data_IF_356850419731
#
_entry.id   IF_356850419731
#
_cell.length_a   1.000
_cell.length_b   1.000
_cell.length_c   1.000
_cell.angle_alpha   90.00
_cell.angle_beta   90.00
_cell.angle_gamma   90.00
#
_symmetry.space_group_name_H-M   'P 1'
#
loop_
_entity.id
_entity.type
_entity.pdbx_description
1 polymer ?
#
# COMPACT_ATOMS: atom_id res chain seq x y z
N UNK A 1 69.91 86.01 5.04
CA UNK A 1 68.53 85.69 4.70
C UNK A 1 68.04 84.45 3.98
N UNK A 2 68.30 83.29 4.34
CA UNK A 2 67.82 82.50 5.22
C UNK A 2 66.06 82.53 5.80
N UNK A 3 65.73 81.20 4.90
CA UNK A 3 64.74 80.42 4.54
C UNK A 3 63.78 80.33 5.77
N UNK A 4 62.81 80.00 5.82
CA UNK A 4 61.47 78.55 6.18
C UNK A 4 60.38 79.62 7.29
N UNK A 5 59.34 78.29 7.40
CA UNK A 5 58.95 77.90 7.30
C UNK A 5 57.47 77.79 6.86
N UNK A 6 56.47 76.57 6.40
CA UNK A 6 55.14 76.24 5.98
C UNK A 6 53.79 77.45 6.72
N UNK A 7 52.95 76.98 5.85
CA UNK A 7 51.95 75.96 6.52
C UNK A 7 50.73 75.72 5.41
N UNK A 8 51.12 73.87 4.92
CA UNK A 8 49.90 73.29 4.70
C UNK A 8 49.07 73.39 4.60
N UNK A 9 47.56 73.25 3.26
CA UNK A 9 46.24 72.93 4.01
C UNK A 9 46.08 72.15 2.96
N UNK A 10 45.52 70.79 3.76
CA UNK A 10 45.02 69.19 2.98
C UNK A 10 43.72 69.46 3.09
N UNK A 11 43.29 69.22 1.64
CA UNK A 11 41.96 68.92 1.74
C UNK A 11 40.88 67.94 2.55
N UNK A 12 39.52 67.67 3.07
CA UNK A 12 39.34 66.57 3.31
C UNK A 12 39.42 65.47 3.04
N UNK A 13 39.68 65.04 3.78
CA UNK A 13 39.46 63.10 3.12
C UNK A 13 38.05 62.85 3.35
N UNK A 14 37.66 61.57 1.86
CA UNK A 14 36.22 60.89 1.93
C UNK A 14 35.93 59.65 3.60
N UNK A 15 34.92 60.25 3.64
CA UNK A 15 34.16 59.31 4.62
C UNK A 15 34.17 58.14 4.87
N UNK A 16 34.61 57.85 5.91
CA UNK A 16 35.00 56.45 6.61
C UNK A 16 33.01 55.46 5.78
N UNK A 17 33.27 54.88 5.06
CA UNK A 17 31.85 53.79 4.46
C UNK A 17 31.63 52.82 6.05
N UNK A 18 30.75 53.11 6.74
CA UNK A 18 30.92 52.19 7.88
C UNK A 18 30.16 51.03 6.78
N UNK A 19 31.40 49.95 6.97
CA UNK A 19 30.84 48.44 6.37
C UNK A 19 29.99 48.27 7.56
N UNK A 20 28.95 48.85 7.67
CA UNK A 20 27.53 47.39 7.66
C UNK A 20 27.98 46.20 7.27
N UNK A 21 28.46 45.24 8.05
CA UNK A 21 28.76 43.96 7.96
C UNK A 21 27.45 43.15 7.88
N UNK A 22 26.50 43.35 7.04
CA UNK A 22 24.97 43.02 6.89
C UNK A 22 25.99 41.68 6.53
N UNK A 23 25.92 40.58 7.98
CA UNK A 23 25.54 39.03 8.04
C UNK A 23 24.08 38.78 7.96
N UNK A 24 24.46 38.35 6.47
CA UNK A 24 23.48 37.38 6.00
C UNK A 24 23.42 36.10 6.66
N UNK A 25 22.23 36.88 7.52
CA UNK A 25 21.91 35.11 8.04
C UNK A 25 21.91 33.81 6.38
N UNK A 26 22.92 33.55 7.10
CA UNK A 26 23.41 31.90 6.66
C UNK A 26 22.24 31.35 6.97
N UNK A 27 21.00 31.42 6.07
CA UNK A 27 19.92 30.59 6.15
C UNK A 27 20.51 28.85 6.16
N UNK A 28 20.94 28.71 7.52
CA UNK A 28 21.14 27.55 7.47
C UNK A 28 20.20 26.33 6.96
N UNK A 29 19.88 26.04 5.94
CA UNK A 29 19.13 25.04 5.41
C UNK A 29 19.41 24.28 6.60
N UNK A 30 18.77 24.10 7.18
CA UNK A 30 17.65 23.22 8.28
C UNK A 30 17.34 22.13 7.26
N UNK A 31 17.83 21.10 7.48
CA UNK A 31 17.81 19.95 6.74
C UNK A 31 16.55 19.70 6.82
N UNK A 32 15.43 20.21 6.57
CA UNK A 32 14.02 19.84 5.99
C UNK A 32 14.01 18.27 4.90
N UNK A 33 14.35 17.26 5.19
CA UNK A 33 14.02 16.51 5.00
C UNK A 33 12.38 16.04 4.62
N UNK A 34 12.10 16.03 3.33
CA UNK A 34 10.36 16.22 2.81
C UNK A 34 9.53 14.97 4.14
N UNK A 35 9.48 15.36 5.07
CA UNK A 35 8.33 14.78 5.83
C UNK A 35 6.97 14.25 5.12
N UNK A 36 6.76 12.73 5.32
CA UNK A 36 5.92 12.21 3.77
C UNK A 36 5.86 11.31 3.14
N UNK A 37 5.47 10.77 2.37
CA UNK A 37 6.01 9.88 1.30
C UNK A 37 6.26 10.93 0.34
N UNK A 38 7.63 10.26 -0.37
CA UNK A 38 8.76 11.11 -1.18
C UNK A 38 8.52 10.54 -2.74
N UNK A 39 7.54 9.20 -2.47
CA UNK A 39 7.34 8.87 -4.26
C UNK A 39 5.86 9.28 -4.87
N UNK A 40 6.68 9.77 -6.30
CA UNK A 40 5.12 10.41 -6.87
C UNK A 40 4.07 9.77 -7.87
N UNK A 41 3.24 10.08 -7.81
CA UNK A 41 1.85 9.39 -8.02
C UNK A 41 1.69 8.49 -9.03
N UNK A 42 2.91 8.63 -10.27
CA UNK A 42 3.00 7.91 -11.40
C UNK A 42 3.81 6.44 -11.23
N UNK A 43 4.72 6.92 -10.05
CA UNK A 43 5.51 5.81 -9.55
C UNK A 43 5.04 4.44 -8.59
N UNK A 44 4.52 5.72 -7.59
CA UNK A 44 3.31 4.53 -6.69
C UNK A 44 2.54 3.64 -8.19
N UNK A 45 1.65 4.35 -8.77
CA UNK A 45 0.51 3.64 -10.08
C UNK A 45 1.68 2.61 -10.59
N UNK A 46 2.66 2.69 -10.83
CA UNK A 46 3.41 1.97 -11.78
C UNK A 46 3.81 0.74 -10.90
N UNK A 47 4.09 0.65 -9.44
CA UNK A 47 4.55 -0.10 -8.78
C UNK A 47 3.72 -0.92 -8.11
N UNK A 48 2.38 -0.18 -8.36
CA UNK A 48 1.01 -1.25 -7.91
C UNK A 48 1.05 -2.21 -8.85
N UNK A 49 0.98 -1.48 -10.46
CA UNK A 49 0.57 -2.74 -11.53
C UNK A 49 1.82 -3.58 -11.42
N UNK A 50 2.71 -3.25 -11.03
CA UNK A 50 3.78 -4.63 -11.32
C UNK A 50 3.86 -5.02 -10.05
N UNK A 51 3.32 -4.82 -8.82
CA UNK A 51 3.30 -6.21 -7.90
C UNK A 51 1.96 -6.78 -8.29
N UNK A 52 0.37 -6.10 -8.88
CA UNK A 52 -0.05 -6.68 -8.97
C UNK A 52 -0.16 -7.57 -10.33
N UNK A 53 0.96 -7.31 -11.15
CA UNK A 53 1.40 -8.47 -12.49
C UNK A 53 2.05 -9.44 -11.95
N UNK A 54 3.41 -9.54 -11.00
CA UNK A 54 4.12 -10.42 -10.10
C UNK A 54 2.68 -11.29 -9.45
N UNK A 55 2.44 -10.42 -8.47
CA UNK A 55 1.26 -11.76 -7.74
C UNK A 55 0.00 -12.27 -8.82
N UNK A 56 -0.22 -12.21 -9.86
CA UNK A 56 -0.90 -12.32 -10.92
C UNK A 56 -0.54 -13.57 -10.94
N UNK A 57 0.55 -14.14 -11.34
CA UNK A 57 1.71 -14.74 -12.01
C UNK A 57 2.64 -15.72 -10.83
N UNK A 58 2.40 -15.17 -10.41
CA UNK A 58 2.91 -16.59 -8.83
C UNK A 58 1.58 -17.06 -8.49
N UNK A 59 0.38 -16.00 -8.30
CA UNK A 59 -0.79 -16.99 -7.88
C UNK A 59 -1.81 -18.02 -8.98
N UNK A 60 -0.93 -17.70 -9.97
CA UNK A 60 -1.50 -18.46 -11.44
C UNK A 60 -1.05 -19.58 -11.41
N UNK A 61 0.71 -19.25 -10.92
CA UNK A 61 1.46 -20.12 -11.00
C UNK A 61 1.81 -21.32 -10.33
N UNK A 62 2.19 -20.61 -8.86
CA UNK A 62 1.88 -21.16 -7.28
C UNK A 62 0.92 -21.43 -6.99
N UNK A 63 -0.52 -21.49 -6.95
CA UNK A 63 -1.54 -22.29 -6.86
C UNK A 63 -3.00 -22.35 -7.67
N UNK A 64 -2.34 -23.76 -8.05
CA UNK A 64 -3.69 -24.67 -8.69
C UNK A 64 -4.04 -24.89 -7.40
N UNK A 65 -5.16 -24.41 -7.61
CA UNK A 65 -6.04 -24.60 -6.50
C UNK A 65 -5.95 -26.25 -5.86
N UNK A 66 -5.49 -26.17 -4.88
CA UNK A 66 -5.67 -27.75 -4.15
C UNK A 66 -7.47 -27.87 -3.94
N UNK A 67 -8.41 -28.42 -5.35
CA UNK A 67 -9.25 -28.90 -5.52
C UNK A 67 -8.83 -30.22 -4.97
N UNK A 68 -9.62 -30.19 -3.65
CA UNK A 68 -9.45 -31.64 -2.52
C UNK A 68 -10.22 -32.54 -3.77
N UNK A 69 -9.40 -33.80 -4.37
CA UNK A 69 -9.79 -34.76 -5.24
C UNK A 69 -10.95 -34.66 -5.06
N UNK A 70 -11.69 -34.14 -6.60
CA UNK A 70 -13.10 -35.30 -6.96
C UNK A 70 -12.12 -36.39 -7.88
N UNK A 71 -11.43 -36.51 -7.74
CA UNK A 71 -10.28 -37.91 -8.20
C UNK A 71 -10.66 -39.52 -7.49
N UNK A 72 -12.03 -39.39 -6.99
CA UNK A 72 -12.30 -40.23 -6.00
C UNK A 72 -13.65 -41.19 -6.16
N UNK A 73 -14.49 -40.18 -6.70
CA UNK A 73 -15.69 -40.30 -6.67
C UNK A 73 -16.07 -41.56 -7.37
N UNK A 74 -15.79 -41.98 -8.10
CA UNK A 74 -16.30 -42.54 -9.72
C UNK A 74 -15.53 -44.03 -9.47
N UNK A 75 -14.91 -44.37 -8.83
CA UNK A 75 -14.49 -45.99 -8.56
C UNK A 75 -14.46 -45.97 -7.18
N UNK A 76 -14.97 -46.12 -5.89
CA UNK A 76 -15.42 -46.69 -4.70
C UNK A 76 -16.91 -46.27 -4.50
N UNK A 77 -17.88 -47.82 -4.44
CA UNK A 77 -19.51 -47.52 -4.30
C UNK A 77 -19.70 -46.97 -2.74
N UNK A 78 -21.03 -46.30 -3.24
CA UNK A 78 -22.17 -46.48 -2.67
C UNK A 78 -21.82 -46.73 -1.18
N UNK A 79 -21.01 -46.83 -0.17
CA UNK A 79 -21.06 -47.24 1.51
C UNK A 79 -20.00 -46.24 2.06
N UNK A 80 -19.47 -45.05 1.91
CA UNK A 80 -18.19 -44.15 2.14
C UNK A 80 -19.09 -43.50 3.21
N UNK A 81 -19.27 -43.81 4.17
CA UNK A 81 -20.23 -42.96 4.84
C UNK A 81 -20.24 -41.45 5.10
N UNK A 82 -21.02 -41.03 5.80
CA UNK A 82 -21.62 -39.55 6.30
C UNK A 82 -20.07 -39.09 7.17
N UNK A 83 -19.49 -39.74 7.74
CA UNK A 83 -18.41 -38.91 8.33
C UNK A 83 -17.35 -39.20 7.20
N UNK A 84 -16.86 -39.89 6.52
CA UNK A 84 -16.18 -39.48 5.33
C UNK A 84 -16.27 -38.27 4.51
N UNK A 85 -17.29 -37.98 4.22
CA UNK A 85 -17.85 -36.64 3.58
C UNK A 85 -17.66 -35.67 4.86
N UNK A 86 -17.73 -35.67 5.95
CA UNK A 86 -17.43 -34.35 6.52
C UNK A 86 -16.40 -34.26 6.68
N UNK A 87 -15.46 -35.35 7.19
CA UNK A 87 -13.93 -35.35 6.80
C UNK A 87 -13.34 -34.47 5.75
N UNK A 88 -13.66 -35.30 4.51
CA UNK A 88 -13.16 -34.62 3.15
C UNK A 88 -13.96 -32.96 3.64
N UNK A 89 -14.88 -32.38 3.72
CA UNK A 89 -14.98 -30.99 3.47
C UNK A 89 -14.08 -30.65 4.70
N UNK A 90 -13.90 -31.30 5.81
CA UNK A 90 -13.20 -30.19 6.82
C UNK A 90 -11.94 -30.12 6.22
N UNK A 91 -11.41 -31.03 5.31
CA UNK A 91 -9.78 -31.06 5.03
C UNK A 91 -9.95 -29.71 3.85
N UNK A 92 -10.80 -30.07 2.76
CA UNK A 92 -11.16 -28.92 1.86
C UNK A 92 -11.44 -27.68 2.19
N UNK A 93 -12.11 -27.47 3.68
CA UNK A 93 -11.85 -25.94 4.10
C UNK A 93 -10.83 -25.81 4.83
N UNK A 94 -9.95 -26.37 5.73
CA UNK A 94 -8.54 -26.06 6.46
C UNK A 94 -7.61 -25.76 4.73
N UNK A 95 -7.22 -26.42 3.27
CA UNK A 95 -6.76 -25.98 2.39
C UNK A 95 -7.22 -24.62 1.97
N UNK A 96 -8.33 -24.45 1.63
CA UNK A 96 -8.88 -23.34 1.70
C UNK A 96 -8.35 -22.05 2.57
N UNK A 97 -8.67 -22.32 3.67
CA UNK A 97 -8.25 -21.31 4.85
C UNK A 97 -6.41 -21.28 4.71
N UNK A 98 -5.95 -22.24 4.92
CA UNK A 98 -4.27 -22.02 4.32
C UNK A 98 -3.80 -21.22 2.73
N UNK A 99 -4.49 -21.02 2.19
CA UNK A 99 -4.40 -21.22 0.51
C UNK A 99 -4.52 -19.47 0.97
N UNK A 100 -5.87 -19.08 1.13
CA UNK A 100 -6.13 -17.62 1.01
C UNK A 100 -5.28 -17.17 2.19
N UNK A 101 -4.66 -17.47 3.03
CA UNK A 101 -3.92 -16.69 3.89
C UNK A 101 -2.65 -16.60 3.49
N UNK A 102 -1.82 -17.74 2.42
CA UNK A 102 -1.00 -18.03 2.41
C UNK A 102 -1.06 -16.67 0.66
N UNK A 103 -1.71 -16.53 -0.02
CA UNK A 103 -2.19 -15.70 -0.80
C UNK A 103 -1.95 -14.42 -0.54
N UNK A 104 -3.07 -13.88 0.36
CA UNK A 104 -2.66 -12.74 0.99
C UNK A 104 -1.66 -12.25 1.39
N UNK A 105 -1.08 -13.16 2.30
CA UNK A 105 0.70 -13.08 2.97
C UNK A 105 1.47 -12.61 1.50
N UNK A 106 1.54 -13.61 0.65
CA UNK A 106 2.09 -13.15 -0.20
C UNK A 106 2.07 -11.94 -1.07
N UNK A 107 0.93 -11.78 -1.59
CA UNK A 107 0.48 -10.20 -2.25
C UNK A 107 0.59 -9.27 -1.28
N UNK A 108 0.40 -9.22 -0.29
CA UNK A 108 0.89 -7.78 0.66
C UNK A 108 2.02 -7.73 0.89
N UNK A 109 3.13 -8.90 1.13
CA UNK A 109 4.06 -9.16 0.77
C UNK A 109 5.10 -8.22 0.05
N UNK A 110 4.49 -8.06 -1.26
CA UNK A 110 5.21 -8.07 -2.43
C UNK A 110 4.19 -6.36 -2.36
N UNK A 111 3.73 -6.02 -2.12
CA UNK A 111 3.03 -4.77 -2.17
C UNK A 111 4.00 -4.00 -1.16
N UNK A 112 3.93 -4.82 0.37
CA UNK A 112 5.41 -3.71 1.10
C UNK A 112 6.68 -3.63 0.47
N UNK A 113 6.80 -4.88 0.09
CA UNK A 113 8.46 -4.53 -0.90
C UNK A 113 8.54 -3.32 -1.90
N UNK A 114 7.51 -3.50 -2.64
CA UNK A 114 8.10 -2.40 -3.94
C UNK A 114 7.59 -0.67 -3.36
N UNK A 115 6.27 -1.27 -2.61
CA UNK A 115 6.29 0.18 -2.27
C UNK A 115 7.17 0.87 -1.64
N UNK A 116 8.15 0.01 -0.61
CA UNK A 116 8.92 0.25 0.59
C UNK A 116 9.92 0.81 -0.53
N UNK A 117 10.51 -0.39 -1.62
CA UNK A 117 11.77 0.28 -2.47
C UNK A 117 11.33 1.14 -3.06
N UNK A 118 10.36 1.55 -3.54
CA UNK A 118 10.34 2.90 -4.20
C UNK A 118 9.83 4.07 -3.86
N UNK A 119 9.80 3.99 -2.23
CA UNK A 119 9.68 4.50 -1.21
C UNK A 119 11.24 5.09 -0.82
N UNK A 120 12.19 4.24 -0.75
CA UNK A 120 13.47 4.40 -0.13
C UNK A 120 13.95 5.00 -1.45
N UNK A 121 14.17 4.40 -2.35
CA UNK A 121 14.83 5.18 -3.56
C UNK A 121 14.75 6.78 -3.77
N UNK A 122 13.35 7.04 -3.08
CA UNK A 122 13.51 8.92 -2.97
C UNK A 122 14.03 9.42 -1.75
N UNK A 123 15.01 8.79 -1.08
CA UNK A 123 15.17 8.73 0.27
C UNK A 123 16.69 8.73 0.51
N UNK A 124 17.81 8.78 -0.47
CA UNK A 124 19.31 8.72 -0.32
C UNK A 124 19.93 9.04 0.61
N UNK A 125 20.45 8.58 1.52
CA UNK A 125 21.09 9.22 3.10
C UNK A 125 20.73 8.34 4.56
N UNK A 126 19.27 7.87 4.15
CA UNK A 126 19.02 7.12 5.44
C UNK A 126 19.44 6.13 6.21
N UNK A 127 20.24 5.82 6.64
CA UNK A 127 21.01 4.83 6.93
C UNK A 127 19.84 3.34 8.13
N UNK A 128 18.80 3.55 7.94
CA UNK A 128 17.88 3.09 8.11
C UNK A 128 16.37 2.41 7.05
N UNK A 129 16.85 2.94 6.05
CA UNK A 129 15.78 2.23 5.02
C UNK A 129 16.38 0.89 4.64
N UNK A 130 16.74 -0.24 5.00
CA UNK A 130 16.91 -1.96 4.59
C UNK A 130 15.49 -2.11 5.94
N UNK A 131 15.97 -1.63 7.28
CA UNK A 131 15.74 -2.27 8.22
C UNK A 131 13.83 -1.92 8.32
N UNK A 132 13.60 -0.76 7.60
CA UNK A 132 12.04 -0.27 8.04
C UNK A 132 11.50 -1.01 6.46
N UNK A 133 11.88 -0.95 5.07
CA UNK A 133 11.81 -1.99 4.09
C UNK A 133 11.37 -3.63 4.64
N UNK A 134 12.10 -3.80 5.96
CA UNK A 134 12.05 -5.32 6.45
C UNK A 134 10.97 -5.60 7.23
N UNK A 135 11.04 -4.40 7.94
CA UNK A 135 9.50 -4.06 8.84
C UNK A 135 8.24 -3.92 7.96
N UNK A 136 8.05 -3.05 7.05
CA UNK A 136 7.31 -2.85 5.83
C UNK A 136 6.39 -4.51 5.65
N UNK A 137 7.36 -5.16 4.83
CA UNK A 137 6.91 -6.31 4.10
C UNK A 137 6.46 -7.53 5.23
N UNK A 138 7.16 -7.37 6.22
CA UNK A 138 6.85 -8.51 7.80
C UNK A 138 4.91 -8.11 7.89
N UNK A 139 5.14 -6.34 8.40
CA UNK A 139 3.74 -5.91 8.83
C UNK A 139 2.64 -6.20 7.82
N UNK A 140 3.27 -6.19 6.50
CA UNK A 140 2.38 -6.51 5.56
C UNK A 140 2.11 -7.85 5.28
N UNK A 141 3.06 -8.57 5.11
CA UNK A 141 2.71 -10.01 5.06
C UNK A 141 1.70 -10.55 6.30
N UNK A 142 2.21 -9.84 7.52
CA UNK A 142 1.05 -10.23 8.39
C UNK A 142 -0.61 -9.82 8.69
N UNK A 143 -0.28 -8.83 8.47
CA UNK A 143 -1.86 -8.38 7.82
C UNK A 143 -2.65 -8.95 6.46
N UNK A 144 -1.91 -9.36 5.99
CA UNK A 144 -2.20 -10.38 4.28
C UNK A 144 -2.75 -12.00 4.86
N UNK A 145 -1.97 -12.69 5.72
CA UNK A 145 -2.07 -13.88 6.36
C UNK A 145 -3.32 -13.82 6.95
N UNK A 146 -3.29 -12.30 8.07
CA UNK A 146 -4.62 -11.91 8.75
C UNK A 146 -6.11 -11.66 8.03
N UNK A 147 -5.70 -11.64 6.58
CA UNK A 147 -7.16 -10.85 5.76
C UNK A 147 -7.37 -11.94 5.36
N UNK A 148 -6.68 -12.89 4.85
CA UNK A 148 -7.12 -14.21 3.84
C UNK A 148 -7.51 -15.17 5.18
N UNK A 149 -7.21 -14.93 6.24
CA UNK A 149 -7.62 -15.50 7.69
C UNK A 149 -8.90 -15.30 8.24
N UNK A 150 -9.33 -13.87 8.19
CA UNK A 150 -10.29 -12.96 8.70
C UNK A 150 -11.33 -13.40 7.35
N UNK A 151 -11.26 -13.08 6.43
CA UNK A 151 -11.92 -13.33 4.85
C UNK A 151 -12.92 -14.61 4.95
N UNK A 152 -12.17 -15.69 5.38
CA UNK A 152 -12.57 -17.30 5.24
C UNK A 152 -13.66 -17.42 6.80
N UNK A 153 -13.26 -16.95 7.69
CA UNK A 153 -13.96 -17.09 9.04
C UNK A 153 -15.55 -16.19 8.75
N UNK A 154 -14.77 -15.06 8.75
CA UNK A 154 -16.57 -14.17 8.06
C UNK A 154 -17.72 -14.63 7.09
N UNK A 155 -16.79 -15.11 5.85
CA UNK A 155 -17.55 -15.87 4.74
C UNK A 155 -18.75 -17.03 5.55
N UNK A 156 -17.75 -18.22 6.47
CA UNK A 156 -18.42 -19.06 6.96
C UNK A 156 -19.18 -18.18 8.06
N UNK A 157 -19.18 -17.46 9.02
CA UNK A 157 -19.99 -17.05 10.04
C UNK A 157 -21.35 -16.12 8.93
N UNK A 158 -21.13 -15.62 7.94
CA UNK A 158 -22.20 -15.14 6.68
C UNK A 158 -23.14 -16.34 6.20
N UNK A 159 -22.28 -17.18 5.68
CA UNK A 159 -22.76 -18.38 5.27
C UNK A 159 -23.99 -19.09 5.72
N UNK A 160 -24.15 -18.98 7.42
CA UNK A 160 -24.93 -19.32 8.12
C UNK A 160 -26.55 -18.47 8.51
N UNK A 161 -25.94 -16.89 8.19
CA UNK A 161 -27.13 -16.04 7.56
C UNK A 161 -27.64 -15.92 7.10
N UNK A 162 -28.99 -16.40 6.44
CA UNK A 162 -29.70 -16.44 5.60
C UNK A 162 -30.47 -14.65 5.00
N UNK A 163 -29.80 -13.74 6.17
CA UNK A 163 -30.69 -12.76 5.83
C UNK A 163 -30.02 -11.82 5.02
N UNK A 164 -28.41 -12.21 4.65
CA UNK A 164 -27.59 -11.34 3.86
C UNK A 164 -27.67 -12.08 2.25
N UNK A 165 -27.90 -10.89 1.15
CA UNK A 165 -27.60 -11.54 0.03
C UNK A 165 -26.21 -12.20 -0.72
N UNK A 166 -26.12 -12.49 -1.35
CA UNK A 166 -25.29 -13.22 -1.78
C UNK A 166 -24.14 -12.47 -2.52
N UNK A 167 -24.77 -11.03 -2.68
CA UNK A 167 -23.99 -10.06 -3.68
C UNK A 167 -23.29 -9.72 -2.09
N UNK A 168 -24.17 -9.03 -1.37
CA UNK A 168 -23.23 -8.10 -0.06
C UNK A 168 -22.70 -9.21 0.40
N UNK A 169 -23.15 -10.70 0.86
CA UNK A 169 -21.78 -11.74 1.44
C UNK A 169 -20.83 -11.43 0.81
N UNK A 170 -20.01 -11.53 -0.45
CA UNK A 170 -18.64 -11.48 -1.37
C UNK A 170 -18.18 -9.90 -1.00
N UNK A 171 -19.16 -8.89 -1.17
CA UNK A 171 -18.84 -7.18 -0.86
C UNK A 171 -17.74 -7.25 0.23
N UNK A 172 -18.61 -7.94 1.30
CA UNK A 172 -18.45 -7.67 2.61
C UNK A 172 -17.06 -8.10 3.04
N UNK A 173 -16.48 -9.55 2.21
CA UNK A 173 -15.78 -10.62 2.28
C UNK A 173 -14.33 -10.22 1.86
N UNK A 174 -14.82 -9.49 -0.03
CA UNK A 174 -13.58 -8.65 -0.06
C UNK A 174 -12.81 -7.37 0.31
N UNK A 175 -14.03 -7.38 0.50
CA UNK A 175 -14.00 -5.45 1.35
C UNK A 175 -13.03 -5.65 2.81
N UNK A 176 -13.11 -6.90 4.02
CA UNK A 176 -12.42 -7.17 4.82
C UNK A 176 -10.93 -7.57 4.51
N UNK A 177 -11.28 -8.44 3.33
CA UNK A 177 -9.79 -8.89 3.22
C UNK A 177 -8.71 -7.60 2.67
N UNK A 178 -9.20 -6.65 1.26
CA UNK A 178 -8.38 -5.72 1.08
C UNK A 178 -7.84 -4.66 1.91
N UNK A 179 -9.40 -4.21 2.74
CA UNK A 179 -9.00 -3.71 3.75
C UNK A 179 -7.79 -3.51 4.66
N UNK A 180 -7.99 -5.34 5.05
CA UNK A 180 -6.43 -5.68 6.19
C UNK A 180 -5.68 -5.89 5.36
N UNK A 181 -5.21 -5.80 4.20
CA UNK A 181 -4.07 -5.88 3.24
C UNK A 181 -3.69 -4.79 3.08
N UNK A 182 -4.62 -3.49 2.84
CA UNK A 182 -4.03 -2.13 2.63
C UNK A 182 -3.50 -1.74 4.38
N UNK A 183 -4.30 -2.07 5.15
CA UNK A 183 -4.24 -1.27 6.26
C UNK A 183 -2.25 -2.08 6.59
N UNK A 184 -2.11 -2.96 6.88
CA UNK A 184 -0.68 -3.55 6.34
C UNK A 184 0.78 -2.81 5.23
N UNK A 185 0.06 -2.95 4.62
CA UNK A 185 1.07 -2.12 3.66
C UNK A 185 0.90 -0.50 4.18
N UNK A 186 -0.16 -0.01 4.53
CA UNK A 186 -0.19 1.39 4.49
C UNK A 186 0.75 1.85 6.25
N UNK A 187 0.50 0.67 6.93
CA UNK A 187 1.10 1.11 8.05
C UNK A 187 2.48 0.77 8.27
N UNK A 188 3.54 -0.18 6.97
CA UNK A 188 4.77 -0.43 6.50
C UNK A 188 5.08 0.83 6.11
N UNK A 189 4.25 1.36 4.94
CA UNK A 189 4.72 2.55 4.42
C UNK A 189 5.21 3.76 5.31
N UNK A 190 3.87 4.02 6.43
CA UNK A 190 3.72 4.47 7.23
C UNK A 190 5.26 4.92 8.38
N UNK A 191 5.71 3.96 8.26
CA UNK A 191 7.19 4.33 9.06
C UNK A 191 7.97 5.12 8.71
N UNK A 192 7.91 4.96 7.22
CA UNK A 192 9.25 5.88 6.30
C UNK A 192 8.66 7.46 7.04
N UNK A 193 7.50 8.08 6.85
CA UNK A 193 7.22 9.18 7.46
C UNK A 193 7.42 9.98 8.58
N UNK A 194 7.93 8.86 10.05
CA UNK A 194 8.33 9.45 11.29
C UNK A 194 7.99 10.08 11.72
N UNK A 195 6.34 9.99 11.52
CA UNK A 195 5.49 10.95 12.26
C UNK A 195 4.18 10.17 12.41
N UNK A 196 3.47 10.38 13.91
CA UNK A 196 2.20 9.53 13.78
C UNK A 196 1.09 9.98 13.13
N UNK A 197 0.81 11.13 12.76
CA UNK A 197 0.17 11.68 11.85
C UNK A 197 0.05 11.63 10.48
N UNK A 198 1.33 11.30 10.23
CA UNK A 198 0.84 11.24 8.62
C UNK A 198 1.12 9.28 8.27
N UNK A 199 1.59 8.67 9.65
CA UNK A 199 1.31 7.52 8.99
C UNK A 199 -0.39 6.87 8.94
N UNK A 200 -0.70 7.67 10.29
CA UNK A 200 -2.22 7.50 10.46
C UNK A 200 -2.92 7.61 8.79
N UNK A 201 -2.70 8.84 8.70
CA UNK A 201 -3.30 8.99 7.16
C UNK A 201 -2.28 8.20 6.06
N UNK A 202 -1.45 7.66 5.84
CA UNK A 202 -1.03 6.69 4.97
C UNK A 202 -2.19 5.40 4.85
N UNK A 203 -2.17 4.27 6.83
CA UNK A 203 -3.52 4.08 6.55
C UNK A 203 -4.94 3.75 6.42
N UNK A 204 -4.88 5.74 6.47
CA UNK A 204 -6.67 5.91 6.30
C UNK A 204 -6.95 5.66 5.13
N UNK A 205 -5.72 6.01 4.08
CA UNK A 205 -6.11 6.78 2.51
C UNK A 205 -5.50 5.39 2.24
N UNK A 206 -5.03 4.23 2.58
CA UNK A 206 -5.08 2.54 2.22
C UNK A 206 -6.19 2.09 2.25
N UNK A 207 -6.26 2.16 3.10
CA UNK A 207 -8.42 1.29 3.25
C UNK A 207 -9.26 1.63 2.82
N UNK A 208 -9.14 3.49 2.66
CA UNK A 208 -10.16 4.02 1.80
C UNK A 208 -10.31 3.54 0.74
N UNK A 209 -9.09 3.68 0.23
CA UNK A 209 -9.00 3.07 -1.35
C UNK A 209 -10.09 2.01 -1.48
N UNK A 210 -9.30 0.95 -0.49
CA UNK A 210 -9.77 -0.85 -0.57
C UNK A 210 -11.14 -0.61 -0.31
N UNK A 211 -11.23 0.42 0.55
CA UNK A 211 -13.18 -0.19 0.68
C UNK A 211 -13.89 0.49 -0.26
N UNK A 212 -13.89 1.10 -1.43
CA UNK A 212 -14.36 1.78 -2.89
C UNK A 212 -13.72 0.48 -3.27
N UNK A 213 -12.44 0.02 -3.93
CA UNK A 213 -12.15 -1.06 -4.72
C UNK A 213 -13.23 -2.10 -4.59
N UNK A 214 -13.49 -2.64 -3.63
CA UNK A 214 -14.54 -3.72 -2.92
C UNK A 214 -15.82 -3.75 -4.25
N UNK A 215 -16.28 -3.01 -3.74
CA UNK A 215 -18.01 -3.06 -4.51
C UNK A 215 -17.52 -2.89 -5.80
N UNK A 216 -16.88 -1.67 -6.29
CA UNK A 216 -16.41 -1.84 -7.63
C UNK A 216 -16.02 -2.86 -8.30
N UNK A 217 -14.66 -3.89 -7.85
CA UNK A 217 -14.75 -5.05 -8.25
C UNK A 217 -15.42 -6.21 -8.11
N UNK A 218 -16.50 -5.74 -7.19
CA UNK A 218 -17.59 -7.41 -7.05
C UNK A 218 -18.64 -7.22 -8.45
N UNK A 219 -18.81 -5.67 -8.61
CA UNK A 219 -19.40 -5.43 -9.70
C UNK A 219 -19.12 -5.55 -11.34
N UNK A 220 -17.73 -5.54 -11.39
CA UNK A 220 -16.88 -6.03 -12.49
C UNK A 220 -17.21 -6.68 -12.86
N UNK A 221 -16.56 -7.86 -12.18
CA UNK A 221 -16.14 -8.86 -12.15
C UNK A 221 -17.70 -9.74 -12.03
N UNK A 222 -18.51 -9.58 -11.30
CA UNK A 222 -19.85 -9.62 -11.70
C UNK A 222 -20.63 -9.64 -13.34
N UNK A 223 -19.96 -8.84 -13.91
CA UNK A 223 -20.12 -7.91 -15.11
C UNK A 223 -19.70 -8.99 -16.43
N UNK A 224 -18.60 -9.15 -16.00
CA UNK A 224 -16.98 -9.50 -17.17
C UNK A 224 -16.90 -11.09 -16.86
N UNK A 225 -17.52 -11.62 -15.87
CA UNK A 225 -17.36 -12.78 -15.42
C UNK A 225 -18.19 -13.67 -14.71
N UNK A 226 -19.80 -13.59 -15.46
CA UNK A 226 -20.84 -13.97 -15.01
C UNK A 226 -20.45 -15.64 -14.17
N UNK A 227 -20.09 -16.74 -14.64
CA UNK A 227 -19.93 -17.87 -15.10
C UNK A 227 -18.60 -18.03 -13.95
N UNK A 228 -18.01 -17.40 -13.15
CA UNK A 228 -16.85 -17.50 -12.60
C UNK A 228 -17.68 -17.45 -10.60
N UNK A 229 -17.08 -18.41 -9.75
CA UNK A 229 -17.74 -18.45 -8.86
C UNK A 229 -17.46 -17.51 -7.80
N UNK A 230 -18.55 -15.98 -7.71
CA UNK A 230 -18.39 -15.27 -6.96
C UNK A 230 -18.46 -15.41 -5.43
N UNK A 231 -18.36 -16.49 -5.13
CA UNK A 231 -18.00 -16.74 -3.52
C UNK A 231 -16.55 -17.64 -3.19
N UNK A 232 -15.90 -17.15 -4.33
CA UNK A 232 -14.38 -17.35 -4.06
C UNK A 232 -13.68 -16.34 -3.70
N UNK A 233 -12.75 -16.38 -2.51
CA UNK A 233 -12.33 -14.94 -1.85
C UNK A 233 -10.97 -14.70 -3.61
N UNK A 234 -10.41 -15.81 -3.79
CA UNK A 234 -9.15 -15.98 -4.92
C UNK A 234 -9.70 -16.47 -5.99
N UNK A 235 -10.45 -15.54 -7.25
CA UNK A 235 -10.78 -16.04 -8.29
C UNK A 235 -10.37 -17.00 -9.07
N UNK A 236 -11.15 -18.14 -9.22
CA UNK A 236 -10.46 -19.11 -9.58
C UNK A 236 -9.88 -19.15 -11.12
N UNK A 237 -10.54 -18.15 -12.12
CA UNK A 237 -10.27 -17.62 -13.93
C UNK A 237 -8.90 -16.75 -13.78
N UNK A 238 -8.10 -16.75 -14.47
CA UNK A 238 -6.84 -16.77 -14.27
C UNK A 238 -7.30 -14.85 -14.99
N UNK A 239 -8.15 -14.71 -15.84
CA UNK A 239 -8.49 -13.61 -15.79
C UNK A 239 -8.90 -12.55 -15.20
N UNK A 240 -9.75 -13.16 -14.33
CA UNK A 240 -10.52 -12.64 -13.10
C UNK A 240 -9.49 -12.17 -12.10
N UNK A 241 -8.10 -13.27 -11.60
CA UNK A 241 -7.35 -13.49 -11.18
C UNK A 241 -6.69 -12.18 -11.18
N UNK A 242 -6.23 -11.52 -12.69
CA UNK A 242 -5.73 -11.09 -13.20
C UNK A 242 -6.03 -9.43 -13.02
N UNK A 243 -7.48 -9.28 -12.99
CA UNK A 243 -8.07 -7.84 -12.91
C UNK A 243 -8.26 -7.59 -11.12
N UNK A 244 -8.15 -8.69 -10.75
CA UNK A 244 -8.32 -8.83 -8.94
C UNK A 244 -7.16 -8.23 -8.35
N UNK A 245 -6.18 -8.79 -9.11
CA UNK A 245 -4.23 -8.30 -8.52
C UNK A 245 -4.15 -6.89 -9.00
N UNK A 246 -4.20 -6.81 -10.21
CA UNK A 246 -3.52 -5.65 -11.00
C UNK A 246 -4.68 -4.44 -10.60
N UNK A 247 -5.94 -4.60 -10.85
CA UNK A 247 -6.67 -3.46 -10.27
C UNK A 247 -6.93 -2.88 -8.97
N UNK A 248 -6.61 -3.87 -8.29
CA UNK A 248 -6.31 -3.34 -6.80
C UNK A 248 -5.00 -2.92 -6.11
N UNK A 249 -3.70 -3.21 -6.70
CA UNK A 249 -2.61 -3.09 -6.55
C UNK A 249 -2.65 -1.29 -7.32
N UNK A 250 -2.78 -1.44 -8.51
CA UNK A 250 -3.13 -0.14 -8.86
C UNK A 250 -3.51 0.86 -8.71
N UNK A 251 -4.88 0.82 -8.10
CA UNK A 251 -5.84 1.48 -7.07
C UNK A 251 -5.11 1.95 -5.31
N UNK A 252 -4.37 0.86 -5.06
CA UNK A 252 -4.02 1.26 -3.82
C UNK A 252 -2.62 2.34 -4.08
N UNK A 253 -1.81 1.90 -5.24
CA UNK A 253 -0.54 2.80 -5.87
C UNK A 253 -1.40 3.86 -5.94
N UNK A 254 -2.17 3.91 -6.63
CA UNK A 254 -2.84 5.34 -7.42
C UNK A 254 -2.88 6.33 -5.81
N UNK A 255 -3.86 5.92 -5.41
CA UNK A 255 -4.40 6.39 -4.04
C UNK A 255 -3.08 7.02 -2.98
N UNK A 256 -2.07 5.90 -2.76
CA UNK A 256 -1.13 6.21 -1.83
C UNK A 256 -0.12 7.49 -2.37
N UNK A 257 -0.15 7.98 -3.72
CA UNK A 257 0.22 8.55 -4.76
C UNK A 257 -0.44 9.55 -4.68
N UNK A 258 -1.50 9.65 -4.57
CA UNK A 258 -2.35 11.20 -4.50
C UNK A 258 -2.39 11.70 -3.12
N UNK A 259 -2.27 10.84 -1.98
CA UNK A 259 -2.36 11.69 -1.08
C UNK A 259 -1.03 12.64 -0.52
N UNK A 260 0.22 12.34 -1.26
CA UNK A 260 1.00 12.94 -1.27
C UNK A 260 0.90 14.60 -1.90
N UNK A 261 0.05 14.86 -3.42
CA UNK A 261 -0.56 15.78 -3.86
C UNK A 261 -1.11 16.59 -3.13
N UNK A 262 -2.12 16.24 -1.96
CA UNK A 262 -2.61 17.32 -1.02
C UNK A 262 -2.45 17.59 -0.58
N UNK A 263 -0.88 16.83 0.14
CA UNK A 263 -0.42 17.28 1.44
C UNK A 263 0.46 18.79 1.09
N UNK A 264 1.07 18.95 -0.18
CA UNK A 264 1.92 19.99 -1.15
C UNK A 264 0.84 21.06 -1.43
N UNK A 265 -0.48 20.87 -1.78
CA UNK A 265 -1.32 22.29 -1.74
C UNK A 265 -1.47 23.00 -0.42
N UNK A 266 -1.69 22.16 0.37
CA UNK A 266 -1.96 22.81 1.75
C UNK A 266 -0.84 23.51 2.23
N UNK A 267 0.36 23.73 2.25
CA UNK A 267 1.46 23.89 2.93
C UNK A 267 1.96 25.33 1.79
N UNK A 268 1.02 25.24 0.97
CA UNK A 268 1.43 26.88 0.77
C UNK A 268 1.11 27.90 1.15
N UNK A 269 1.68 28.75 2.13
CA UNK A 269 0.71 29.82 2.31
C UNK A 269 0.42 30.59 1.02
N UNK A 270 -1.14 31.35 0.98
CA UNK A 270 -1.50 32.48 -0.14
C UNK A 270 -0.54 33.42 0.14
N UNK A 271 -0.22 34.08 -1.25
CA UNK A 271 0.91 34.93 -1.67
C UNK A 271 0.00 35.91 -1.13
N UNK A 272 0.77 36.72 -0.21
CA UNK A 272 0.30 37.65 -0.06
C UNK A 272 0.33 38.32 -0.62
N UNK A 273 -0.96 39.04 -0.87
CA UNK A 273 -1.48 40.50 -2.06
C UNK A 273 -0.55 41.33 -1.40
N UNK A 274 0.51 41.97 -1.82
CA UNK A 274 1.03 43.03 -1.50
C UNK A 274 0.44 43.87 -3.10
#
# INVERSE_FOLDING_TARGET
>A
MTEQPNDRQTPPGPQAAESVTAASPSAAKADQSPLGLCAGTGRMLAAGLLVGLVAWLLLDQAFPFYDAATTSVTAAGEAAGQEDSDQMMREAHLLKRKNSSVAGAILAALAGLFFSVVEARQRPGRRGTLAAIVVAVLLAAVFGALAGFAAQEFHRAWLLDTRLEPMQRTMATQGIFWMLVAAGVGLGLGLFTGRFGLLVGTVLQAVMSMAAFAPAYVMLAGFLFPIDDADRLVPASSGNLALWCLAAMGLLGLFLGLARRRRRTSSTPPAAAV
#
